data_IF_544031932767
#
_entry.id   IF_544031932767
#
_cell.length_a   1.000
_cell.length_b   1.000
_cell.length_c   1.000
_cell.angle_alpha   90.00
_cell.angle_beta   90.00
_cell.angle_gamma   90.00
#
_symmetry.space_group_name_H-M   'P 1'
#
loop_
_entity.id
_entity.type
_entity.pdbx_description
1 polymer ?
#
# COMPACT_ATOMS: atom_id res chain seq x y z
N UNK A 1 22.45 -3.87 23.39
CA UNK A 1 22.25 -3.31 21.78
C UNK A 1 20.61 -2.30 22.11
N UNK A 2 19.60 -3.09 22.53
CA UNK A 2 18.69 -1.91 23.05
C UNK A 2 18.91 -0.06 23.21
N UNK A 3 19.98 -0.02 24.93
CA UNK A 3 19.88 1.63 24.58
C UNK A 3 20.52 2.23 23.75
N UNK A 4 21.06 1.55 22.69
CA UNK A 4 22.00 2.76 21.61
C UNK A 4 20.77 3.01 20.15
N UNK A 5 19.68 2.76 20.48
CA UNK A 5 18.47 2.71 19.69
C UNK A 5 17.54 4.26 19.67
N UNK A 6 17.62 4.20 21.10
CA UNK A 6 17.32 5.63 21.37
C UNK A 6 18.13 6.97 20.64
N UNK A 7 19.12 6.36 20.46
CA UNK A 7 20.22 7.57 19.53
C UNK A 7 19.75 8.01 17.96
N UNK A 8 18.96 7.01 17.25
CA UNK A 8 18.59 6.77 15.74
C UNK A 8 17.26 7.68 15.76
N UNK A 9 16.39 7.63 16.90
CA UNK A 9 15.09 8.60 17.36
C UNK A 9 15.38 9.95 16.96
N UNK A 10 14.22 10.32 15.95
CA UNK A 10 14.33 11.80 15.09
C UNK A 10 13.96 12.76 15.76
N UNK A 11 12.65 12.81 16.58
CA UNK A 11 12.17 13.25 17.39
C UNK A 11 12.11 13.12 18.91
N UNK A 12 12.03 14.27 19.69
CA UNK A 12 11.80 13.56 21.71
C UNK A 12 10.17 12.49 21.63
N UNK A 13 9.57 13.17 20.73
CA UNK A 13 8.02 11.88 20.77
C UNK A 13 8.80 10.35 21.25
N UNK A 14 9.28 10.24 19.30
CA UNK A 14 9.19 9.11 19.11
C UNK A 14 10.63 8.54 20.13
N UNK A 15 11.58 9.39 21.18
CA UNK A 15 12.24 8.45 22.15
C UNK A 15 11.64 8.53 23.17
N UNK A 16 11.10 9.21 23.45
CA UNK A 16 9.91 8.71 24.70
C UNK A 16 9.29 7.90 24.85
N UNK A 17 8.44 7.34 23.50
CA UNK A 17 7.73 6.50 23.07
C UNK A 17 8.63 5.03 22.99
N UNK A 18 9.56 4.89 22.70
CA UNK A 18 10.71 4.14 23.12
C UNK A 18 11.42 3.72 24.40
N UNK A 19 11.16 4.70 25.06
CA UNK A 19 11.66 4.39 26.81
C UNK A 19 10.45 3.80 27.22
N UNK A 20 9.09 4.43 26.90
CA UNK A 20 8.00 3.57 27.70
C UNK A 20 7.95 2.02 27.10
N UNK A 21 8.51 1.51 26.09
CA UNK A 21 8.23 -0.42 25.30
C UNK A 21 9.04 -1.14 26.35
N UNK A 22 8.50 -2.06 26.30
CA UNK A 22 8.72 -2.83 27.11
C UNK A 22 10.13 -3.85 26.78
N UNK A 23 11.33 -4.01 27.34
CA UNK A 23 12.49 -4.71 27.01
C UNK A 23 13.27 -3.31 26.98
N UNK A 24 12.86 -2.48 26.77
CA UNK A 24 14.12 -1.21 26.51
C UNK A 24 14.58 -1.16 27.43
N UNK A 25 14.41 -0.78 29.35
CA UNK A 25 14.78 -0.49 30.45
C UNK A 25 15.60 -1.84 30.73
N UNK A 26 14.85 -3.11 30.60
CA UNK A 26 15.53 -4.74 30.86
C UNK A 26 16.51 -4.51 29.58
N UNK A 27 16.86 -4.32 28.77
CA UNK A 27 17.77 -4.62 27.71
C UNK A 27 17.20 -5.85 26.79
N UNK A 28 16.26 -5.90 26.55
CA UNK A 28 15.72 -7.43 26.08
C UNK A 28 15.13 -7.05 24.52
N UNK A 29 15.97 -6.92 24.02
CA UNK A 29 15.63 -6.11 22.16
C UNK A 29 14.78 -7.79 21.52
N UNK A 30 15.22 -8.60 22.53
CA UNK A 30 14.03 -9.51 20.95
C UNK A 30 11.91 -8.87 21.93
N UNK A 31 11.62 -8.82 22.98
CA UNK A 31 10.88 -8.26 23.07
C UNK A 31 10.45 -6.87 22.83
N UNK A 32 11.81 -5.65 22.76
CA UNK A 32 11.65 -4.26 22.15
C UNK A 32 11.18 -4.39 20.72
N UNK A 33 11.87 -5.35 19.96
CA UNK A 33 11.94 -5.48 18.71
C UNK A 33 10.33 -5.91 18.47
N UNK A 34 9.87 -6.29 19.35
CA UNK A 34 8.24 -7.18 19.19
C UNK A 34 7.12 -5.96 19.25
N UNK A 35 7.46 -5.03 20.36
CA UNK A 35 6.55 -3.96 20.89
C UNK A 35 7.06 -3.27 19.44
N UNK A 36 7.94 -2.75 19.20
CA UNK A 36 8.08 -1.66 18.07
C UNK A 36 7.19 -1.79 16.75
N UNK A 37 7.54 -3.30 16.34
CA UNK A 37 6.49 -3.82 15.14
C UNK A 37 5.17 -3.55 15.49
N UNK A 38 4.45 -4.13 16.68
CA UNK A 38 3.18 -3.82 16.88
C UNK A 38 2.67 -2.45 17.00
N UNK A 39 4.03 -1.74 17.43
CA UNK A 39 3.14 -0.28 17.65
C UNK A 39 3.72 0.65 16.34
N UNK A 40 4.75 0.54 15.69
CA UNK A 40 4.92 1.16 14.67
C UNK A 40 5.00 0.05 13.10
N UNK A 41 4.95 -1.14 13.18
CA UNK A 41 5.40 -2.18 12.30
C UNK A 41 3.98 -2.11 11.04
N UNK A 42 2.96 -1.39 11.74
CA UNK A 42 1.99 -1.13 10.52
C UNK A 42 2.25 0.10 9.58
N UNK A 43 3.45 0.48 9.63
CA UNK A 43 4.75 1.73 8.71
C UNK A 43 4.56 0.48 7.72
N UNK A 44 4.70 -0.97 7.23
CA UNK A 44 4.83 -1.44 5.87
C UNK A 44 4.26 -0.97 4.54
N UNK A 45 4.03 0.12 4.85
CA UNK A 45 3.70 0.57 3.54
C UNK A 45 5.01 0.71 2.43
N UNK A 46 5.59 0.03 1.96
CA UNK A 46 7.17 0.63 0.74
C UNK A 46 6.34 1.68 0.24
N UNK A 47 7.09 2.56 -0.13
CA UNK A 47 6.76 4.17 -0.43
C UNK A 47 6.42 3.57 -1.75
N UNK A 48 4.79 3.88 -1.75
CA UNK A 48 3.58 3.93 -3.06
C UNK A 48 4.34 4.11 -4.28
N UNK A 49 4.67 2.79 -4.75
CA UNK A 49 5.72 2.92 -6.18
C UNK A 49 4.76 3.39 -7.45
N UNK A 50 3.29 3.17 -7.26
CA UNK A 50 1.86 4.03 -8.01
C UNK A 50 1.10 3.81 -6.52
N UNK A 51 0.20 5.08 -6.82
CA UNK A 51 -0.98 5.53 -6.40
C UNK A 51 -2.24 5.88 -6.92
N UNK A 52 -3.36 6.14 -6.93
CA UNK A 52 -4.85 6.26 -7.64
C UNK A 52 -4.25 7.61 -8.04
N UNK A 53 -3.24 8.18 -7.87
CA UNK A 53 -2.95 9.83 -8.39
C UNK A 53 -2.35 9.11 -9.89
N UNK A 54 -1.54 8.29 -10.03
CA UNK A 54 -0.81 8.22 -11.24
C UNK A 54 -1.87 7.25 -12.14
N UNK A 55 -3.06 7.00 -11.61
CA UNK A 55 -4.17 6.92 -12.68
C UNK A 55 -4.73 7.80 -13.40
N UNK A 56 -4.91 9.01 -12.53
CA UNK A 56 -5.49 10.08 -13.19
C UNK A 56 -4.30 10.76 -13.83
N UNK A 57 -2.91 11.29 -13.67
CA UNK A 57 -1.95 11.27 -14.57
C UNK A 57 -1.88 10.63 -16.03
N UNK A 58 -1.89 9.36 -15.63
CA UNK A 58 -1.60 8.92 -17.07
C UNK A 58 -2.81 8.76 -17.84
N UNK A 59 -4.22 8.98 -17.41
CA UNK A 59 -5.69 9.67 -18.18
C UNK A 59 -5.33 10.98 -18.77
N UNK A 60 -4.84 11.77 -17.80
CA UNK A 60 -4.61 12.97 -18.48
C UNK A 60 -3.68 13.52 -19.22
N UNK A 61 -2.20 12.94 -19.45
CA UNK A 61 -1.17 12.90 -19.98
C UNK A 61 -1.67 12.35 -21.51
N UNK A 62 -2.54 10.98 -21.50
CA UNK A 62 -3.26 10.54 -22.73
C UNK A 62 -4.12 11.40 -23.46
N UNK A 63 -5.26 12.39 -22.69
CA UNK A 63 -6.21 13.22 -22.67
C UNK A 63 -5.51 14.20 -23.50
N UNK A 64 -4.33 14.49 -22.73
CA UNK A 64 -3.66 16.34 -23.17
C UNK A 64 -2.64 16.00 -24.85
N UNK A 65 -2.48 14.28 -25.44
CA UNK A 65 -1.74 14.01 -26.49
C UNK A 65 -2.81 13.89 -27.61
N UNK A 66 -4.28 14.62 -27.33
CA UNK A 66 -5.28 13.99 -28.16
C UNK A 66 -5.91 12.97 -28.15
N UNK A 67 -6.38 12.39 -26.96
CA UNK A 67 -6.55 10.56 -27.06
C UNK A 67 -5.76 9.76 -28.38
N UNK A 68 -6.81 8.98 -27.23
CA UNK A 68 -6.31 7.53 -27.89
C UNK A 68 -7.06 7.18 -29.59
N UNK A 69 -6.18 7.21 -30.49
CA UNK A 69 -6.35 7.24 -32.26
C UNK A 69 -6.24 6.39 -32.80
N UNK A 70 -5.43 4.91 -32.48
CA UNK A 70 -5.16 3.69 -32.64
C UNK A 70 -5.19 2.83 -31.89
N UNK A 71 -4.97 1.45 -32.50
CA UNK A 71 -5.21 0.03 -31.91
C UNK A 71 -3.93 -0.02 -30.91
N UNK A 72 -2.55 0.85 -31.36
CA UNK A 72 -1.70 0.29 -30.80
C UNK A 72 -1.21 1.34 -29.67
N UNK A 73 -1.80 2.81 -29.95
CA UNK A 73 -2.14 3.22 -28.17
C UNK A 73 -3.12 2.96 -27.60
N UNK A 74 -3.85 2.34 -27.61
CA UNK A 74 -4.86 1.65 -26.73
C UNK A 74 -4.54 0.79 -25.75
N UNK A 75 -3.54 -0.29 -26.70
CA UNK A 75 -2.70 -1.13 -25.94
C UNK A 75 -1.42 -0.93 -24.72
N UNK A 76 -0.73 0.19 -25.68
CA UNK A 76 -0.32 0.77 -24.64
C UNK A 76 -0.38 1.23 -23.63
N UNK A 77 -1.63 1.83 -23.70
CA UNK A 77 -2.42 2.77 -22.16
C UNK A 77 -3.25 1.36 -21.56
N UNK A 78 -3.71 0.34 -21.90
CA UNK A 78 -4.04 -0.50 -21.49
C UNK A 78 -2.90 -1.49 -20.48
N UNK A 79 -1.79 -1.50 -20.78
CA UNK A 79 -0.47 -1.90 -20.55
C UNK A 79 -0.06 -0.94 -19.45
N UNK A 80 0.27 0.04 -19.23
CA UNK A 80 0.40 0.97 -17.99
C UNK A 80 -0.66 1.05 -17.34
N UNK A 81 -1.86 0.99 -17.37
CA UNK A 81 -3.07 1.21 -16.80
C UNK A 81 -3.17 0.14 -15.98
N UNK A 82 -2.88 -1.53 -16.58
CA UNK A 82 -2.92 -2.55 -15.94
C UNK A 82 -1.72 -2.92 -14.86
N UNK A 83 -0.92 -2.28 -15.53
CA UNK A 83 0.49 -1.94 -14.18
C UNK A 83 0.09 -1.50 -12.84
N UNK A 84 -0.26 -0.57 -12.90
CA UNK A 84 -0.67 0.34 -12.19
C UNK A 84 -1.66 -0.49 -11.12
N UNK A 85 -3.12 -0.62 -12.01
CA UNK A 85 -4.12 -1.54 -11.02
C UNK A 85 -3.51 -2.75 -10.53
N UNK A 86 -2.36 -4.17 -10.94
CA UNK A 86 -1.83 -4.80 -10.44
C UNK A 86 -1.28 -4.86 -9.11
N UNK A 87 -0.49 -3.14 -9.04
CA UNK A 87 -0.39 -2.84 -8.16
C UNK A 87 -1.14 -2.74 -6.88
N UNK A 88 -1.67 -1.50 -7.10
CA UNK A 88 -2.34 -1.35 -6.05
C UNK A 88 -3.75 -2.21 -5.62
N UNK A 89 -4.48 -3.34 -6.44
CA UNK A 89 -5.74 -4.43 -5.89
C UNK A 89 -4.88 -4.57 -4.38
N UNK A 90 -3.96 -5.46 -4.57
CA UNK A 90 -3.68 -6.20 -3.51
C UNK A 90 -3.22 -5.06 -1.94
N UNK A 91 -3.02 -3.81 -2.05
CA UNK A 91 -3.19 -2.87 -1.29
C UNK A 91 -4.36 -2.52 -0.78
N UNK A 92 -5.30 -2.00 -1.65
CA UNK A 92 -6.73 -1.81 -1.31
C UNK A 92 -7.67 -3.25 -0.75
N UNK A 93 -7.20 -4.20 -1.30
CA UNK A 93 -7.75 -5.59 -0.66
C UNK A 93 -6.95 -5.41 1.12
N UNK A 94 -6.25 -5.28 1.17
CA UNK A 94 -5.27 -5.59 3.03
C UNK A 94 -5.95 -4.53 3.56
N UNK A 95 -6.15 -2.87 3.11
CA UNK A 95 -6.70 -2.15 3.76
C UNK A 95 -8.11 -2.21 4.04
N UNK A 96 -8.74 -2.76 2.83
CA UNK A 96 -10.31 -3.60 3.11
C UNK A 96 -10.91 -4.44 3.40
N UNK A 97 -10.69 -5.54 4.41
CA UNK A 97 -10.89 -7.34 3.91
C UNK A 97 -12.45 -7.67 3.44
N UNK A 98 -13.47 -6.46 4.14
CA UNK A 98 -14.77 -6.95 4.09
C UNK A 98 -15.06 -6.54 2.53
N UNK A 99 -14.09 -6.18 2.06
CA UNK A 99 -14.17 -6.14 0.51
C UNK A 99 -13.64 -7.14 -0.23
N UNK A 100 -13.01 -8.10 0.52
CA UNK A 100 -12.65 -9.08 -0.41
C UNK A 100 -13.53 -10.04 -0.36
N UNK A 101 -14.56 -10.58 0.02
CA UNK A 101 -15.69 -11.75 -0.08
C UNK A 101 -16.13 -11.53 -1.28
N UNK A 102 -16.14 -9.97 -2.04
CA UNK A 102 -17.64 -9.72 -3.40
C UNK A 102 -16.73 -10.22 -4.57
N UNK A 103 -16.14 -11.37 -4.97
CA UNK A 103 -16.13 -11.61 -6.17
C UNK A 103 -16.12 -13.49 -6.33
N UNK A 104 -17.19 -14.09 -7.16
CA UNK A 104 -17.88 -14.01 -8.35
C UNK A 104 -19.44 -14.53 -8.40
N UNK A 105 -20.26 -14.35 -8.21
CA UNK A 105 -21.61 -14.91 -8.84
C UNK A 105 -21.55 -14.10 -10.16
N UNK A 106 -21.39 -14.89 -11.16
CA UNK A 106 -21.46 -14.31 -12.49
C UNK A 106 -23.38 -14.20 -12.46
N UNK A 107 -23.67 -13.01 -12.94
CA UNK A 107 -25.58 -13.21 -12.68
C UNK A 107 -25.63 -14.20 -13.73
N UNK A 108 -25.97 -15.13 -13.78
CA UNK A 108 -26.87 -16.07 -14.66
C UNK A 108 -27.89 -15.48 -15.23
N UNK A 109 -27.51 -15.13 -16.69
CA UNK A 109 -28.16 -14.97 -17.77
C UNK A 109 -29.23 -15.67 -17.90
N UNK A 110 -30.69 -15.83 -18.06
CA UNK A 110 -31.66 -16.00 -17.63
C UNK A 110 -32.17 -15.91 -18.96
N UNK A 111 -31.57 -16.99 -20.18
CA UNK A 111 -32.13 -17.22 -21.27
C UNK A 111 -33.52 -17.66 -21.07
N UNK A 112 -34.04 -16.56 -21.74
CA UNK A 112 -35.84 -16.88 -21.89
C UNK A 112 -36.01 -18.04 -23.10
N UNK A 113 -36.44 -18.69 -22.62
CA UNK A 113 -37.29 -19.70 -23.62
C UNK A 113 -38.52 -19.94 -22.87
#
# INVERSE_FOLDING_TARGET
MAMQIGRFMKTEDLLTALEYMDGYDNADWKQLQAEMIELWGEIEEPPLLYTAQDLLKLKEEVFSQGGITNYQEFKDYLKGFSEILDYLKPIYKRKNPATAQWNVEEPSVERHN
#
